data_IF_783328830373
#
_entry.id   IF_783328830373
#
_cell.length_a   1.000
_cell.length_b   1.000
_cell.length_c   1.000
_cell.angle_alpha   90.00
_cell.angle_beta   90.00
_cell.angle_gamma   90.00
#
_symmetry.space_group_name_H-M   'P 1'
#
loop_
_entity.id
_entity.type
_entity.pdbx_description
1 polymer ?
#
# COMPACT_ATOMS: atom_id res chain seq x y z
N UNK A 1 -8.04 -12.10 -4.02
CA UNK A 1 -7.93 -10.57 -4.47
C UNK A 1 -10.08 -10.50 -3.70
N UNK A 2 -10.33 -9.24 -3.41
CA UNK A 2 -11.59 -9.10 -3.55
C UNK A 2 -12.13 -8.31 -4.48
N UNK A 3 -13.35 -8.63 -4.78
CA UNK A 3 -13.91 -8.22 -6.26
C UNK A 3 -14.09 -6.70 -6.44
N UNK A 4 -14.23 -5.92 -5.20
CA UNK A 4 -14.20 -4.58 -5.84
C UNK A 4 -12.84 -3.80 -6.23
N UNK A 5 -11.62 -4.43 -5.82
CA UNK A 5 -10.69 -4.39 -6.59
C UNK A 5 -10.50 -4.02 -8.08
N UNK A 6 -10.55 -5.03 -8.29
CA UNK A 6 -11.17 -5.51 -10.06
C UNK A 6 -11.72 -4.53 -10.27
N UNK A 7 -13.08 -4.33 -10.13
CA UNK A 7 -13.88 -3.49 -10.38
C UNK A 7 -13.31 -2.04 -10.60
N UNK A 8 -13.19 -1.67 -9.52
CA UNK A 8 -12.26 -0.08 -9.72
C UNK A 8 -11.14 0.07 -10.84
N UNK A 9 -10.40 -1.20 -10.78
CA UNK A 9 -9.47 -1.26 -11.92
C UNK A 9 -9.90 -0.79 -13.24
N UNK A 10 -10.99 -1.56 -13.33
CA UNK A 10 -11.49 -1.22 -14.98
C UNK A 10 -12.05 0.06 -15.17
N UNK A 11 -12.88 0.25 -13.97
CA UNK A 11 -13.71 1.80 -14.35
C UNK A 11 -12.24 2.55 -14.40
N UNK A 12 -11.45 2.67 -14.01
CA UNK A 12 -10.34 3.46 -13.77
C UNK A 12 -9.70 3.61 -15.45
N UNK A 13 -9.17 2.36 -15.51
CA UNK A 13 -8.71 2.49 -17.04
C UNK A 13 -9.52 2.94 -17.84
N UNK A 14 -10.94 2.87 -18.43
CA UNK A 14 -11.97 2.84 -18.82
C UNK A 14 -12.74 4.57 -18.40
N UNK A 15 -12.34 5.20 -17.79
CA UNK A 15 -12.44 6.53 -17.11
C UNK A 15 -14.19 6.23 -16.91
N UNK A 16 -14.45 5.52 -16.17
CA UNK A 16 -15.89 5.35 -15.91
C UNK A 16 -16.08 5.07 -13.64
N UNK A 17 -15.35 5.90 -13.57
CA UNK A 17 -15.27 6.71 -11.83
C UNK A 17 -16.06 7.74 -12.05
N UNK A 18 -16.36 8.30 -10.80
CA UNK A 18 -18.02 8.79 -10.55
C UNK A 18 -17.43 10.51 -10.16
N UNK A 19 -16.81 10.75 -11.59
CA UNK A 19 -16.20 12.33 -11.70
C UNK A 19 -17.31 12.98 -11.68
N UNK A 20 -17.33 14.19 -11.84
CA UNK A 20 -18.86 15.18 -11.68
C UNK A 20 -19.01 15.00 -13.04
N UNK A 21 -18.11 15.17 -14.19
CA UNK A 21 -18.10 15.01 -15.24
C UNK A 21 -19.05 13.82 -16.12
N UNK A 22 -18.68 12.39 -15.23
CA UNK A 22 -19.52 10.81 -15.35
C UNK A 22 -21.05 11.29 -14.82
N UNK A 23 -20.84 11.87 -13.60
CA UNK A 23 -21.93 12.03 -12.95
C UNK A 23 -23.38 12.75 -13.46
N UNK A 24 -22.88 14.36 -14.51
CA UNK A 24 -23.21 14.54 -15.47
C UNK A 24 -24.22 13.65 -16.71
N UNK A 25 -23.05 13.37 -17.59
CA UNK A 25 -23.51 12.31 -18.57
C UNK A 25 -24.17 11.13 -17.71
N UNK A 26 -24.47 10.72 -16.28
CA UNK A 26 -25.41 9.11 -15.93
C UNK A 26 -26.65 10.01 -15.73
N UNK A 27 -26.75 11.85 -15.69
CA UNK A 27 -27.99 11.88 -15.13
C UNK A 27 -28.54 12.14 -13.54
N UNK A 28 -27.15 12.30 -13.16
CA UNK A 28 -26.88 12.32 -11.42
C UNK A 28 -26.34 13.35 -10.78
N UNK A 29 -25.99 14.29 -11.78
CA UNK A 29 -25.71 15.96 -11.26
C UNK A 29 -26.09 16.54 -12.66
N UNK A 30 -26.04 18.30 -12.22
CA UNK A 30 -26.56 18.94 -13.12
C UNK A 30 -25.33 19.48 -13.61
N UNK A 31 -24.13 19.80 -12.70
CA UNK A 31 -23.24 20.55 -13.00
C UNK A 31 -22.15 19.69 -12.61
N UNK A 32 -21.07 19.59 -13.88
CA UNK A 32 -19.96 19.03 -13.85
C UNK A 32 -18.05 19.79 -13.22
N UNK A 33 -18.44 21.13 -12.59
CA UNK A 33 -17.71 21.82 -12.32
C UNK A 33 -16.82 21.43 -11.09
N UNK A 34 -15.55 21.35 -10.98
CA UNK A 34 -14.81 20.97 -9.79
C UNK A 34 -14.58 21.58 -8.45
N UNK A 35 -14.71 21.69 -7.44
CA UNK A 35 -15.12 22.71 -6.23
C UNK A 35 -13.85 23.47 -6.18
N UNK A 36 -12.83 22.95 -6.40
CA UNK A 36 -11.20 23.88 -6.23
C UNK A 36 -11.40 24.49 -7.50
N UNK A 37 -11.08 24.47 -8.45
CA UNK A 37 -10.70 25.02 -9.54
C UNK A 37 -11.63 25.82 -10.35
N UNK A 38 -12.76 25.11 -10.45
CA UNK A 38 -14.09 25.83 -11.39
C UNK A 38 -14.23 24.97 -12.53
N UNK A 39 -13.05 24.45 -12.65
CA UNK A 39 -13.32 23.62 -14.06
C UNK A 39 -13.91 22.31 -14.19
N UNK A 40 -14.34 21.89 -15.41
CA UNK A 40 -14.84 20.39 -15.44
C UNK A 40 -14.28 19.43 -15.22
N UNK A 41 -14.74 18.97 -14.30
CA UNK A 41 -13.78 17.58 -13.17
C UNK A 41 -13.81 16.07 -13.85
N UNK A 42 -12.95 16.21 -14.65
CA UNK A 42 -13.16 14.60 -15.47
C UNK A 42 -11.77 13.81 -13.95
N UNK A 43 -11.88 12.57 -14.36
CA UNK A 43 -10.95 11.74 -13.55
C UNK A 43 -9.25 12.20 -13.99
N UNK A 44 -9.04 12.59 -15.26
CA UNK A 44 -7.69 12.84 -15.46
C UNK A 44 -7.37 14.42 -14.33
N UNK A 45 -8.49 15.08 -14.62
CA UNK A 45 -8.80 16.72 -13.99
C UNK A 45 -8.21 16.39 -12.69
N UNK A 46 -8.97 15.58 -12.12
CA UNK A 46 -8.78 15.19 -10.46
C UNK A 46 -7.47 14.75 -10.28
N UNK A 47 -6.92 13.29 -10.76
CA UNK A 47 -6.15 12.64 -10.59
C UNK A 47 -4.59 13.59 -11.27
N UNK A 48 -3.95 14.52 -12.42
CA UNK A 48 -3.11 15.03 -13.40
C UNK A 48 -3.36 16.49 -13.41
N UNK A 49 -4.16 16.67 -13.67
CA UNK A 49 -4.57 17.72 -14.53
C UNK A 49 -5.20 19.33 -13.75
N UNK A 50 -5.22 19.13 -12.44
CA UNK A 50 -6.04 20.42 -11.81
C UNK A 50 -4.88 21.11 -11.53
N UNK A 51 -5.21 22.65 -12.46
CA UNK A 51 -4.31 23.58 -12.19
C UNK A 51 -4.13 24.37 -10.54
N UNK A 52 -5.33 24.34 -9.86
CA UNK A 52 -4.64 25.07 -8.13
C UNK A 52 -4.38 23.89 -7.28
N UNK A 53 -4.76 22.54 -7.70
CA UNK A 53 -4.11 21.44 -6.76
C UNK A 53 -2.59 21.16 -7.35
N UNK A 54 -2.26 21.77 -8.32
CA UNK A 54 -0.72 21.50 -8.42
C UNK A 54 0.20 22.76 -8.01
N UNK A 55 -0.54 24.10 -8.53
CA UNK A 55 0.30 25.27 -7.44
C UNK A 55 -0.06 25.44 -5.96
N UNK A 56 -1.25 24.27 -5.50
CA UNK A 56 -1.34 24.15 -4.00
C UNK A 56 0.13 23.18 -3.45
N UNK A 57 0.62 22.66 -4.31
CA UNK A 57 1.67 20.85 -4.00
C UNK A 57 0.84 20.28 -3.82
N UNK A 58 -0.64 19.82 -3.98
CA UNK A 58 -1.29 18.55 -3.53
C UNK A 58 -1.15 17.53 -4.41
N UNK A 59 -0.45 17.34 -5.40
CA UNK A 59 -0.19 16.02 -5.80
C UNK A 59 1.62 15.63 -5.55
N UNK A 60 2.23 16.16 -5.04
CA UNK A 60 3.17 16.12 -4.13
C UNK A 60 3.13 15.46 -3.12
N UNK A 61 2.29 16.42 -1.94
CA UNK A 61 2.03 15.64 -0.98
C UNK A 61 0.93 14.58 -1.06
N UNK A 62 0.23 14.09 -1.96
CA UNK A 62 -0.47 12.59 -2.26
C UNK A 62 0.98 11.87 -2.80
N UNK A 63 1.60 12.00 -3.55
CA UNK A 63 2.80 11.16 -3.81
C UNK A 63 3.37 10.65 -3.07
N UNK A 64 4.11 12.02 -2.23
CA UNK A 64 5.03 11.60 -1.17
C UNK A 64 3.94 11.13 0.08
N UNK A 65 2.99 11.42 0.21
CA UNK A 65 2.46 10.15 1.36
C UNK A 65 2.64 8.90 0.71
N UNK A 66 1.75 8.43 -0.85
CA UNK A 66 1.92 6.90 -1.63
C UNK A 66 3.36 6.18 -0.74
N UNK A 67 4.30 7.25 -1.36
CA UNK A 67 5.90 6.66 -0.98
C UNK A 67 6.17 6.33 0.30
N UNK A 68 5.66 7.28 1.52
CA UNK A 68 5.46 6.81 2.63
C UNK A 68 5.17 5.56 3.12
N UNK A 69 3.75 5.93 2.57
CA UNK A 69 3.31 4.30 3.17
C UNK A 69 3.98 2.78 2.22
N UNK A 70 4.42 3.35 1.14
CA UNK A 70 5.15 1.63 0.70
C UNK A 70 6.27 1.66 1.18
N UNK A 71 6.78 2.75 1.64
CA UNK A 71 8.18 2.31 2.61
C UNK A 71 8.22 1.84 3.53
N UNK A 72 6.91 2.30 4.35
CA UNK A 72 6.56 1.77 5.95
C UNK A 72 6.12 0.34 5.67
N UNK A 73 5.25 -0.02 4.72
CA UNK A 73 4.79 -1.36 4.30
C UNK A 73 6.52 -2.48 4.08
N UNK A 74 7.29 -1.79 3.05
CA UNK A 74 8.51 -2.82 2.83
C UNK A 74 9.30 -2.67 4.16
N UNK A 75 9.50 -1.39 5.24
CA UNK A 75 10.51 -2.34 5.88
C UNK A 75 10.01 -2.78 7.21
N UNK A 76 8.65 -2.78 7.30
CA UNK A 76 8.07 -3.66 8.52
C UNK A 76 8.32 -5.41 7.61
N UNK A 77 7.95 -5.48 6.30
CA UNK A 77 7.98 -6.74 5.84
C UNK A 77 9.60 -7.59 6.12
N UNK A 78 10.86 -6.11 5.72
CA UNK A 78 12.16 -6.62 5.92
C UNK A 78 12.46 -6.66 7.32
N UNK A 79 11.91 -6.71 8.20
CA UNK A 79 11.76 -6.75 10.09
C UNK A 79 12.68 -5.83 10.44
N UNK A 80 12.52 -4.91 10.23
CA UNK A 80 12.90 -3.23 10.97
C UNK A 80 12.45 -2.74 11.49
N UNK A 81 11.07 -3.54 12.01
CA UNK A 81 10.63 -3.35 13.30
C UNK A 81 11.39 -3.66 14.67
N UNK A 82 11.78 -2.62 15.50
CA UNK A 82 12.27 -2.21 16.71
C UNK A 82 10.25 -2.49 17.39
N UNK A 83 10.15 -3.65 17.71
CA UNK A 83 8.88 -4.12 18.71
C UNK A 83 9.64 -4.52 19.69
N UNK A 84 8.78 -4.34 20.94
CA UNK A 84 9.52 -4.71 22.01
C UNK A 84 9.59 -6.43 22.61
N UNK A 85 10.20 -7.31 22.75
CA UNK A 85 10.54 -8.21 22.95
C UNK A 85 9.96 -8.75 23.81
N UNK A 86 8.73 -9.63 23.06
CA UNK A 86 7.78 -10.73 24.04
C UNK A 86 8.22 -11.17 24.49
N UNK A 87 8.77 -11.52 25.80
CA UNK A 87 9.44 -12.86 26.50
C UNK A 87 8.87 -13.94 25.67
N UNK A 88 9.87 -14.65 24.86
CA UNK A 88 9.33 -16.07 24.61
C UNK A 88 9.01 -16.88 25.74
N UNK A 89 7.64 -17.11 25.83
CA UNK A 89 7.14 -18.42 27.00
C UNK A 89 7.62 -20.10 26.42
N UNK A 90 8.96 -20.12 27.16
CA UNK A 90 9.57 -21.76 27.06
C UNK A 90 8.35 -22.57 27.85
N UNK A 91 8.05 -23.23 26.98
CA UNK A 91 7.28 -24.42 27.82
C UNK A 91 7.94 -25.38 27.93
N UNK A 92 8.53 -25.97 29.69
CA UNK A 92 9.32 -26.76 30.17
C UNK A 92 8.10 -28.49 30.17
N UNK A 93 8.20 -29.46 29.53
CA UNK A 93 7.51 -30.14 29.98
C UNK A 93 8.21 -31.08 31.14
N UNK A 94 7.25 -31.31 32.15
CA UNK A 94 7.50 -32.16 33.37
C UNK A 94 7.24 -33.55 33.29
N UNK A 95 8.18 -34.23 32.58
CA UNK A 95 7.88 -36.01 32.10
C UNK A 95 8.59 -36.23 31.30
N UNK A 96 10.34 -36.72 31.97
CA UNK A 96 11.63 -37.42 31.31
C UNK A 96 10.92 -38.73 30.44
N UNK A 97 11.36 -38.46 29.04
CA UNK A 97 11.28 -39.48 28.25
C UNK A 97 12.09 -39.23 26.81
N UNK A 98 13.71 -39.40 27.09
CA UNK A 98 14.25 -39.96 25.62
C UNK A 98 14.23 -39.42 24.07
N UNK A 99 14.98 -38.71 23.70
CA UNK A 99 14.88 -38.24 22.51
C UNK A 99 15.30 -39.06 21.45
N UNK A 100 14.32 -38.77 20.56
CA UNK A 100 14.06 -39.60 19.39
C UNK A 100 14.66 -38.99 18.16
N UNK A 101 16.08 -39.31 17.70
CA UNK A 101 17.05 -38.08 17.28
C UNK A 101 16.32 -38.92 15.33
N UNK A 102 15.37 -38.40 15.14
CA UNK A 102 14.73 -38.29 14.23
C UNK A 102 15.79 -37.35 12.94
N UNK A 103 16.29 -37.83 12.24
CA UNK A 103 17.20 -37.16 11.36
C UNK A 103 16.35 -35.84 10.89
N UNK A 104 16.69 -34.63 11.05
CA UNK A 104 15.99 -33.96 10.45
C UNK A 104 16.34 -33.39 9.30
N UNK A 105 15.91 -33.86 7.94
CA UNK A 105 16.30 -33.31 6.80
C UNK A 105 16.29 -31.66 6.89
N UNK A 106 17.34 -30.96 6.84
CA UNK A 106 17.52 -29.62 7.16
C UNK A 106 16.77 -29.22 5.66
N UNK A 107 15.11 -29.00 5.86
CA UNK A 107 14.00 -28.32 5.23
C UNK A 107 14.99 -27.03 5.00
N UNK A 108 15.11 -27.05 3.13
CA UNK A 108 15.72 -25.83 2.73
C UNK A 108 15.19 -24.32 3.42
N UNK A 109 15.50 -23.56 3.69
CA UNK A 109 15.03 -22.25 4.14
C UNK A 109 13.76 -21.96 3.95
N UNK A 110 12.59 -22.19 4.38
CA UNK A 110 11.27 -21.71 4.60
C UNK A 110 10.96 -20.38 3.89
N UNK A 111 11.50 -20.13 2.97
CA UNK A 111 11.36 -18.25 2.95
C UNK A 111 9.87 -17.83 3.52
N UNK A 112 10.24 -17.19 4.35
CA UNK A 112 9.13 -16.50 5.54
C UNK A 112 8.21 -14.96 4.53
N UNK A 113 8.86 -14.88 3.92
CA UNK A 113 8.43 -13.13 3.17
C UNK A 113 9.30 -13.63 1.84
N UNK A 114 8.44 -12.70 0.64
CA UNK A 114 9.15 -12.24 -0.89
C UNK A 114 10.96 -11.40 -0.32
N UNK A 115 10.78 -10.93 0.71
CA UNK A 115 12.04 -10.13 1.55
C UNK A 115 13.10 -10.81 2.55
N UNK A 116 12.45 -11.90 2.59
CA UNK A 116 13.35 -12.76 3.56
C UNK A 116 14.95 -12.76 2.78
N UNK A 117 15.57 -12.56 3.72
CA UNK A 117 17.08 -12.47 3.70
C UNK A 117 18.42 -11.05 2.44
N UNK A 118 16.78 -10.57 2.31
CA UNK A 118 17.28 -9.19 1.41
C UNK A 118 17.86 -8.11 2.46
N UNK A 119 18.92 -8.10 3.29
CA UNK A 119 19.43 -7.49 3.94
C UNK A 119 20.89 -6.35 3.07
N UNK A 120 20.92 -6.63 1.71
CA UNK A 120 21.68 -5.79 0.37
C UNK A 120 21.71 -4.38 0.25
N UNK A 121 20.16 -3.45 0.85
CA UNK A 121 19.48 -2.34 0.22
C UNK A 121 18.79 -1.74 1.48
N UNK A 122 18.74 -0.49 1.69
CA UNK A 122 17.54 0.56 2.56
C UNK A 122 16.80 0.78 1.59
N UNK A 123 15.24 0.92 2.08
CA UNK A 123 14.41 1.62 2.01
C UNK A 123 14.08 3.06 1.78
N UNK A 124 14.54 3.94 0.82
CA UNK A 124 14.65 5.07 0.90
C UNK A 124 13.40 6.04 -0.09
N UNK A 125 12.66 6.95 0.29
CA UNK A 125 11.53 7.14 -0.18
C UNK A 125 11.87 8.80 -0.14
N UNK A 126 12.00 9.66 -1.25
CA UNK A 126 11.81 10.91 -1.23
C UNK A 126 11.08 11.74 -0.81
N UNK A 127 11.00 11.88 0.64
CA UNK A 127 9.59 12.49 1.28
C UNK A 127 10.80 13.89 1.61
N UNK A 128 10.54 15.05 0.38
CA UNK A 128 11.15 16.36 0.93
C UNK A 128 11.42 16.59 1.76
N UNK A 129 12.51 17.21 2.73
CA UNK A 129 12.71 17.98 3.60
C UNK A 129 12.62 19.54 3.34
#
# INVERSE_FOLDING_TARGET
MAPLRISFLIRSVCDLLPSNANLVLWGKKEDPTFPLCQGRQTTEHVLSSCKIALSQGRYTWWHNRVLQELAAMISTEKGETTLPKTNALIFTTDGGAKSWHGRSVKTTNQIKCLLDGCDDWDVSADHLG
#
